data_IF_330318209879
#
_entry.id   IF_330318209879
#
_cell.length_a   1.000
_cell.length_b   1.000
_cell.length_c   1.000
_cell.angle_alpha   90.00
_cell.angle_beta   90.00
_cell.angle_gamma   90.00
#
_symmetry.space_group_name_H-M   'P 1'
#
loop_
_entity.id
_entity.type
_entity.pdbx_description
1 polymer ?
#
# COMPACT_ATOMS: atom_id res chain seq x y z
N UNK A 1 -71.66 -9.93 -17.95
CA UNK A 1 -72.18 -9.60 -19.24
C UNK A 1 -70.62 -10.02 -19.70
N UNK A 2 -70.20 -10.62 -20.32
CA UNK A 2 -69.58 -10.97 -22.09
C UNK A 2 -70.02 -10.43 -23.04
N UNK A 3 -69.56 -10.45 -24.02
CA UNK A 3 -68.91 -11.23 -24.98
C UNK A 3 -67.51 -10.27 -25.09
N UNK A 4 -66.34 -11.78 -25.96
CA UNK A 4 -66.43 -12.12 -27.31
C UNK A 4 -65.52 -10.95 -27.86
N UNK A 5 -64.04 -11.41 -28.46
CA UNK A 5 -63.83 -10.78 -30.01
C UNK A 5 -61.78 -11.84 -29.77
N UNK A 6 -61.36 -12.84 -30.14
CA UNK A 6 -60.46 -13.40 -30.91
C UNK A 6 -60.60 -13.42 -31.92
N UNK A 7 -59.82 -14.30 -32.99
CA UNK A 7 -58.61 -13.92 -32.98
C UNK A 7 -58.10 -13.55 -34.73
N UNK A 8 -57.13 -13.51 -35.17
CA UNK A 8 -56.79 -13.66 -36.26
C UNK A 8 -54.85 -13.66 -36.70
N UNK A 9 -54.94 -15.06 -36.57
CA UNK A 9 -53.63 -15.62 -37.49
C UNK A 9 -53.17 -14.81 -38.93
N UNK A 10 -52.05 -14.15 -38.93
CA UNK A 10 -51.31 -14.11 -39.92
C UNK A 10 -49.77 -14.58 -40.61
N UNK A 11 -50.24 -15.60 -40.97
CA UNK A 11 -48.78 -16.57 -41.55
C UNK A 11 -48.64 -16.09 -42.77
N UNK A 12 -47.32 -15.78 -42.72
CA UNK A 12 -46.95 -15.66 -44.51
C UNK A 12 -45.04 -15.91 -44.24
N UNK A 13 -44.82 -16.97 -44.83
CA UNK A 13 -43.87 -17.84 -45.06
C UNK A 13 -43.54 -17.05 -46.16
N UNK A 14 -41.86 -16.90 -46.05
CA UNK A 14 -41.16 -16.51 -47.37
C UNK A 14 -39.83 -16.73 -46.99
N UNK A 15 -39.85 -17.80 -47.66
CA UNK A 15 -38.80 -18.53 -47.81
C UNK A 15 -37.26 -17.78 -49.03
N UNK A 16 -36.53 -17.37 -48.25
CA UNK A 16 -35.31 -16.67 -49.26
C UNK A 16 -34.03 -17.35 -48.62
N UNK A 17 -33.80 -18.40 -49.48
CA UNK A 17 -32.73 -19.31 -49.77
C UNK A 17 -31.47 -17.77 -50.33
N UNK A 18 -30.67 -17.62 -49.31
CA UNK A 18 -29.54 -16.85 -49.99
C UNK A 18 -28.19 -17.28 -49.41
N UNK A 19 -27.00 -17.77 -50.31
CA UNK A 19 -26.25 -18.82 -49.96
C UNK A 19 -24.72 -18.27 -49.40
N UNK A 20 -24.49 -18.71 -48.90
CA UNK A 20 -23.29 -19.15 -47.87
C UNK A 20 -22.23 -18.02 -48.71
N UNK A 21 -21.18 -17.50 -47.54
CA UNK A 21 -20.25 -16.75 -47.66
C UNK A 21 -19.11 -17.04 -46.36
N UNK A 22 -18.93 -17.83 -46.45
CA UNK A 22 -17.91 -18.53 -45.77
C UNK A 22 -17.00 -17.12 -45.68
N UNK A 23 -16.45 -16.49 -44.62
CA UNK A 23 -15.66 -15.09 -44.45
C UNK A 23 -15.28 -15.79 -43.02
N UNK A 24 -14.40 -16.87 -42.95
CA UNK A 24 -13.25 -16.94 -42.14
C UNK A 24 -12.71 -15.75 -41.39
N UNK A 25 -13.12 -15.36 -40.50
CA UNK A 25 -12.35 -14.46 -40.14
C UNK A 25 -11.52 -14.83 -38.99
N UNK A 26 -10.20 -14.86 -39.02
CA UNK A 26 -9.18 -15.17 -38.22
C UNK A 26 -9.22 -14.28 -37.04
N UNK A 27 -9.68 -14.32 -35.88
CA UNK A 27 -9.38 -13.71 -34.98
C UNK A 27 -8.42 -13.94 -34.14
N UNK A 28 -7.24 -13.14 -34.36
CA UNK A 28 -6.42 -13.01 -33.94
C UNK A 28 -6.52 -13.20 -32.32
N UNK A 29 -6.71 -13.64 -31.55
CA UNK A 29 -7.07 -12.90 -30.08
C UNK A 29 -5.29 -12.98 -29.46
N UNK A 30 -4.88 -11.57 -29.77
CA UNK A 30 -3.68 -10.99 -29.38
C UNK A 30 -3.86 -11.29 -27.61
N UNK A 31 -4.01 -12.33 -27.15
CA UNK A 31 -3.53 -11.89 -25.73
C UNK A 31 -2.62 -11.21 -25.32
N UNK A 32 -3.10 -9.55 -24.84
CA UNK A 32 -2.23 -8.82 -24.45
C UNK A 32 -1.96 -9.34 -22.87
N UNK A 33 -0.89 -9.81 -22.46
CA UNK A 33 -0.48 -10.14 -21.80
C UNK A 33 -0.06 -8.50 -20.21
N UNK A 34 -1.24 -8.68 -20.01
CA UNK A 34 -0.96 -7.11 -19.00
C UNK A 34 0.01 -7.46 -18.05
N UNK A 35 1.42 -7.28 -18.34
CA UNK A 35 2.18 -6.69 -17.47
C UNK A 35 2.07 -5.90 -16.21
N UNK A 36 1.07 -6.69 -14.99
CA UNK A 36 1.37 -5.52 -14.12
C UNK A 36 2.32 -4.91 -13.38
N UNK A 37 2.76 -3.76 -13.38
CA UNK A 37 3.81 -3.23 -12.95
C UNK A 37 4.44 -3.71 -11.82
N UNK A 38 5.05 -4.82 -11.93
CA UNK A 38 6.04 -5.68 -10.42
C UNK A 38 5.92 -4.39 -9.51
N UNK A 39 5.33 -4.21 -8.24
CA UNK A 39 5.85 -3.38 -7.29
C UNK A 39 7.12 -3.60 -7.09
N UNK A 40 7.70 -2.33 -7.07
CA UNK A 40 9.30 -2.25 -6.77
C UNK A 40 9.15 -2.93 -5.28
N UNK A 41 9.97 -4.14 -4.98
CA UNK A 41 9.70 -4.51 -3.04
C UNK A 41 10.83 -2.97 -2.66
N UNK A 42 10.00 -2.14 -1.91
CA UNK A 42 10.86 -0.96 -1.19
C UNK A 42 12.35 -1.83 -0.47
N UNK A 43 13.60 -1.28 -0.99
CA UNK A 43 14.44 -1.75 -0.40
C UNK A 43 14.68 -1.77 0.72
N UNK A 44 15.12 -2.10 1.74
CA UNK A 44 15.31 -2.62 2.91
C UNK A 44 16.79 -1.39 3.90
N UNK A 45 16.23 -1.10 4.96
CA UNK A 45 17.09 -0.31 5.12
C UNK A 45 18.31 -1.12 5.75
N UNK A 46 19.65 -0.24 5.96
CA UNK A 46 21.01 -0.94 5.77
C UNK A 46 21.79 -0.39 6.81
N UNK A 47 22.31 -1.25 7.31
CA UNK A 47 23.46 -1.22 8.65
C UNK A 47 24.44 -0.33 8.18
N UNK A 48 24.78 0.45 8.81
CA UNK A 48 26.29 1.67 9.37
C UNK A 48 26.46 2.05 10.51
N UNK A 49 27.73 0.89 11.43
CA UNK A 49 27.94 0.79 12.43
C UNK A 49 27.36 0.10 13.17
N UNK A 50 26.27 1.07 14.32
CA UNK A 50 25.58 0.57 15.05
C UNK A 50 23.98 1.40 14.53
N UNK A 51 24.01 2.01 13.53
CA UNK A 51 22.83 2.68 13.41
C UNK A 51 22.13 1.99 12.21
N UNK A 52 20.63 2.17 11.52
CA UNK A 52 19.79 1.85 10.50
C UNK A 52 19.48 3.12 9.87
N UNK A 53 20.17 3.05 8.35
CA UNK A 53 19.86 4.25 7.90
C UNK A 53 18.53 4.21 6.91
N UNK A 54 17.57 4.29 6.27
CA UNK A 54 16.09 4.19 6.08
C UNK A 54 15.86 6.09 5.42
N UNK A 55 15.47 5.35 4.31
CA UNK A 55 14.67 6.46 3.57
C UNK A 55 13.44 6.68 4.33
N UNK A 56 13.15 7.97 4.32
CA UNK A 56 11.71 8.54 5.06
C UNK A 56 10.87 9.64 4.38
N UNK A 57 9.71 9.61 4.89
CA UNK A 57 9.24 10.80 4.44
C UNK A 57 9.57 12.30 5.15
N UNK A 58 10.12 13.12 4.47
CA UNK A 58 10.85 14.77 5.05
C UNK A 58 9.29 15.30 5.41
N UNK A 59 9.41 15.91 7.00
CA UNK A 59 8.98 16.65 7.73
C UNK A 59 8.28 15.40 8.82
N UNK A 60 8.35 14.37 8.58
CA UNK A 60 7.88 13.37 9.23
C UNK A 60 7.60 13.48 10.81
N UNK A 61 6.74 13.29 11.66
CA UNK A 61 6.94 14.23 13.09
C UNK A 61 7.49 12.82 13.49
N UNK A 62 7.91 13.31 14.65
CA UNK A 62 8.88 12.38 15.72
C UNK A 62 8.32 12.61 16.70
N UNK A 63 7.63 11.40 17.36
CA UNK A 63 6.77 11.36 18.71
C UNK A 63 7.78 11.14 20.19
N UNK A 64 7.23 11.64 21.03
CA UNK A 64 8.34 11.49 22.72
C UNK A 64 7.85 10.01 23.25
N UNK A 65 8.41 9.88 24.25
CA UNK A 65 7.91 8.92 24.91
C UNK A 65 6.85 8.96 26.38
N UNK A 66 6.43 7.60 26.22
CA UNK A 66 5.09 7.81 27.73
C UNK A 66 6.45 7.67 28.72
N UNK A 67 5.78 9.09 29.49
CA UNK A 67 6.34 8.53 30.87
C UNK A 67 8.09 9.57 31.20
N UNK A 68 8.67 9.20 29.69
CA UNK A 68 10.19 10.19 29.68
C UNK A 68 10.93 9.28 29.85
N UNK A 69 10.76 8.15 29.89
CA UNK A 69 11.55 6.73 29.96
C UNK A 69 12.41 5.86 28.61
N UNK A 70 11.70 7.01 27.75
CA UNK A 70 12.36 6.53 26.40
C UNK A 70 12.19 5.06 26.20
N UNK A 71 11.34 3.96 26.59
CA UNK A 71 10.61 2.96 26.32
C UNK A 71 9.65 2.82 25.46
N UNK A 72 8.73 3.55 25.76
CA UNK A 72 7.79 3.11 24.60
C UNK A 72 6.86 4.24 23.98
N UNK A 73 6.74 4.61 22.42
CA UNK A 73 6.02 6.00 21.84
C UNK A 73 5.19 6.13 22.60
N UNK A 74 4.91 7.84 22.86
CA UNK A 74 3.50 8.58 23.19
C UNK A 74 3.18 8.64 21.54
N UNK A 75 1.98 8.17 21.00
CA UNK A 75 1.40 8.68 19.94
C UNK A 75 0.49 10.08 19.95
N UNK A 76 0.50 10.75 21.19
CA UNK A 76 0.31 11.90 21.31
C UNK A 76 0.80 13.29 21.43
N UNK A 77 2.52 13.29 21.41
CA UNK A 77 3.02 14.27 21.31
C UNK A 77 4.17 13.74 20.49
N UNK A 78 3.72 15.30 19.82
CA UNK A 78 5.29 15.16 18.51
C UNK A 78 6.12 16.02 19.60
N UNK A 79 7.61 15.65 19.53
CA UNK A 79 8.59 16.12 19.92
C UNK A 79 9.68 17.23 18.93
N UNK A 80 9.57 16.62 17.70
CA UNK A 80 10.18 17.37 16.51
C UNK A 80 9.90 16.75 15.36
N UNK A 81 10.61 16.95 14.33
CA UNK A 81 10.06 16.33 12.93
C UNK A 81 11.42 15.83 12.03
N UNK A 82 11.75 15.17 11.17
CA UNK A 82 12.46 14.62 10.68
C UNK A 82 12.55 14.72 9.43
N UNK A 83 13.41 16.28 8.86
CA UNK A 83 13.43 16.72 7.69
C UNK A 83 14.07 15.78 6.43
N UNK A 84 15.75 15.59 6.86
CA UNK A 84 16.17 14.75 6.35
C UNK A 84 15.88 13.64 5.98
N UNK A 85 16.94 13.04 5.03
CA UNK A 85 16.42 11.29 4.13
C UNK A 85 17.28 11.26 3.41
N UNK A 86 18.38 9.77 3.52
CA UNK A 86 18.19 8.97 4.64
C UNK A 86 18.51 9.67 6.00
N UNK A 87 17.50 9.12 6.89
CA UNK A 87 17.79 9.15 8.40
C UNK A 87 18.16 8.04 9.24
N UNK A 88 18.43 7.93 10.03
CA UNK A 88 18.88 6.78 11.05
C UNK A 88 18.31 6.45 12.08
N UNK A 89 18.39 5.21 12.42
CA UNK A 89 17.23 4.51 13.61
C UNK A 89 18.21 3.80 14.84
N UNK A 90 18.10 3.60 15.66
CA UNK A 90 18.94 2.66 16.88
C UNK A 90 18.13 1.26 16.61
N UNK A 91 16.56 1.27 16.89
CA UNK A 91 15.79 -0.08 16.85
C UNK A 91 14.53 -0.02 16.10
N UNK A 92 14.07 -0.64 16.38
CA UNK A 92 12.29 -0.85 16.09
C UNK A 92 11.86 -1.76 17.54
N UNK A 93 10.70 -1.67 17.37
CA UNK A 93 9.43 -1.79 18.64
C UNK A 93 8.28 -1.81 17.72
N UNK A 94 8.09 -3.71 17.94
CA UNK A 94 6.37 -3.91 17.32
C UNK A 94 5.66 -3.91 18.28
N UNK A 95 4.18 -4.14 18.23
CA UNK A 95 3.24 -4.49 19.57
C UNK A 95 3.00 -2.78 20.37
N UNK A 96 3.42 -1.61 19.60
CA UNK A 96 3.18 -0.39 20.47
C UNK A 96 1.50 0.14 19.81
N UNK A 97 1.25 1.06 19.77
CA UNK A 97 -0.08 2.02 19.38
C UNK A 97 -0.01 1.81 17.55
N UNK A 98 -1.46 1.11 17.04
CA UNK A 98 -1.36 1.71 15.85
C UNK A 98 -0.93 2.48 15.01
N UNK A 99 -0.15 2.39 13.92
CA UNK A 99 0.09 2.93 12.74
C UNK A 99 -0.35 3.07 11.48
N UNK A 100 -0.74 1.22 11.36
CA UNK A 100 -1.11 0.83 9.95
C UNK A 100 -0.01 0.63 9.24
N UNK A 101 -0.14 0.34 8.00
CA UNK A 101 0.89 -0.44 6.86
C UNK A 101 1.27 -1.14 7.20
N UNK A 102 2.42 -2.11 6.41
CA UNK A 102 2.83 -3.76 6.43
C UNK A 102 3.21 -3.94 8.28
N UNK A 103 3.34 -2.91 8.72
CA UNK A 103 3.59 -3.73 10.35
C UNK A 103 2.99 -2.43 11.15
N UNK A 104 2.07 -2.66 11.31
CA UNK A 104 0.51 -2.02 12.09
C UNK A 104 0.96 -1.33 12.93
N UNK A 105 2.06 -1.80 13.80
CA UNK A 105 2.07 -1.65 15.29
C UNK A 105 3.55 -0.61 15.70
N UNK A 106 4.10 -0.83 14.35
CA UNK A 106 5.94 -0.83 14.23
C UNK A 106 5.77 0.60 14.95
N UNK A 107 7.43 1.12 15.60
CA UNK A 107 7.66 2.28 15.61
C UNK A 107 8.96 2.16 15.73
N UNK A 108 10.17 2.58 15.14
CA UNK A 108 11.56 3.48 14.79
C UNK A 108 12.03 4.19 15.78
N UNK A 109 13.01 3.93 16.84
CA UNK A 109 13.87 4.91 17.16
C UNK A 109 14.29 5.59 16.95
N UNK A 110 14.84 7.45 17.08
CA UNK A 110 15.25 7.95 16.10
C UNK A 110 15.65 8.91 17.02
N UNK A 111 16.54 10.34 16.52
CA UNK A 111 16.62 11.08 17.19
C UNK A 111 16.22 12.28 15.97
N UNK A 112 15.23 13.35 16.35
CA UNK A 112 14.68 13.93 15.29
C UNK A 112 16.00 15.65 14.92
N UNK A 113 15.53 16.20 14.03
CA UNK A 113 16.59 17.17 13.26
C UNK A 113 16.92 18.38 14.70
N UNK A 114 15.96 18.61 15.31
CA UNK A 114 16.26 19.26 16.82
C UNK A 114 16.75 18.62 17.68
N UNK A 115 17.48 17.59 17.65
CA UNK A 115 18.19 16.86 18.80
C UNK A 115 17.27 15.61 19.85
N UNK A 116 16.06 16.06 19.66
CA UNK A 116 15.33 15.43 20.60
C UNK A 116 15.14 13.77 20.03
N UNK A 117 15.68 13.17 21.42
CA UNK A 117 15.41 11.89 20.97
C UNK A 117 13.54 11.26 21.11
N UNK A 118 13.66 10.25 20.19
CA UNK A 118 12.13 9.78 20.08
C UNK A 118 11.97 8.94 19.53
N UNK A 119 10.57 8.59 18.68
CA UNK A 119 10.08 7.52 17.82
C UNK A 119 9.33 7.53 16.81
N UNK A 120 9.47 7.35 15.28
CA UNK A 120 9.02 7.60 14.39
C UNK A 120 7.80 6.48 13.70
N UNK A 121 6.90 6.51 13.07
CA UNK A 121 6.09 5.47 12.67
C UNK A 121 6.26 4.69 11.68
N UNK A 122 6.29 3.44 11.29
CA UNK A 122 6.87 2.79 10.27
C UNK A 122 6.35 3.53 9.12
N UNK A 123 4.87 3.58 8.89
CA UNK A 123 4.15 4.16 7.76
C UNK A 123 5.41 5.54 7.90
N UNK A 124 6.28 6.27 7.82
CA UNK A 124 6.54 7.26 7.67
C UNK A 124 8.23 6.66 7.54
N UNK A 125 7.95 5.86 7.28
CA UNK A 125 9.93 5.55 6.54
C UNK A 125 9.24 4.23 5.20
N UNK A 126 10.17 5.01 3.97
CA UNK A 126 10.04 4.48 2.89
C UNK A 126 10.36 2.92 2.48
N UNK A 127 11.59 2.87 3.17
CA UNK A 127 12.98 1.50 3.22
C UNK A 127 11.90 0.46 4.16
N UNK A 128 11.96 -0.57 3.51
CA UNK A 128 11.40 -1.61 4.38
C UNK A 128 12.55 -1.79 5.88
N UNK A 129 11.65 -2.18 6.98
CA UNK A 129 11.98 -1.55 8.23
C UNK A 129 12.80 -3.28 8.61
N UNK A 130 12.44 -4.24 7.95
CA UNK A 130 12.48 -5.84 8.92
C UNK A 130 14.29 -5.76 9.31
N UNK A 131 15.32 -5.26 8.44
CA UNK A 131 16.50 -5.59 8.91
C UNK A 131 16.76 -4.88 9.97
N UNK A 132 16.20 -3.89 10.57
CA UNK A 132 16.51 -3.14 11.59
C UNK A 132 16.07 -4.03 12.90
N UNK A 133 17.34 -3.81 13.50
CA UNK A 133 16.99 -4.84 15.09
C UNK A 133 15.79 -4.37 16.12
N UNK A 134 15.32 -5.13 16.94
CA UNK A 134 14.70 -5.06 17.98
C UNK A 134 15.32 -4.38 19.05
N UNK A 135 14.46 -3.17 19.94
CA UNK A 135 15.13 -2.79 20.97
C UNK A 135 15.72 -3.37 22.18
N UNK A 136 14.41 -4.69 22.54
CA UNK A 136 14.46 -5.60 23.47
C UNK A 136 14.60 -6.94 22.99
#
# INVERSE_FOLDING_TARGET
MAPNGGPTTGESDMRRKFASVLAATVLATGLGAATAPSASAASGCWQDGNRYWCNNVSGAPVYGSVGNNHIYPDPTRIVGRMYSNPSWFYCKLDDQAWVGGPHPTRWLMTVADNGQLGWMKDTAISSETNPVRDCY
#
